data_IF_751702161795
#
_entry.id   IF_751702161795
#
_cell.length_a   1.000
_cell.length_b   1.000
_cell.length_c   1.000
_cell.angle_alpha   90.00
_cell.angle_beta   90.00
_cell.angle_gamma   90.00
#
_symmetry.space_group_name_H-M   'P 1'
#
loop_
_entity.id
_entity.type
_entity.pdbx_description
1 polymer ?
#
# COMPACT_ATOMS: atom_id res chain seq x y z
N UNK A 1 -4.35 -13.31 18.38
CA UNK A 1 -5.05 -15.04 18.33
C UNK A 1 -5.90 -15.25 17.13
N UNK A 2 -6.98 -14.26 16.79
CA UNK A 2 -8.35 -14.10 15.55
C UNK A 2 -7.95 -13.19 14.69
N UNK A 3 -7.02 -12.72 14.82
CA UNK A 3 -6.92 -11.57 13.89
C UNK A 3 -6.97 -11.69 12.29
N UNK A 4 -6.47 -12.86 12.34
CA UNK A 4 -6.62 -13.76 10.19
C UNK A 4 -5.42 -12.76 9.57
N UNK A 5 -5.89 -12.13 8.84
CA UNK A 5 -4.99 -10.88 7.33
C UNK A 5 -4.72 -10.15 8.99
N UNK A 6 -3.10 -9.66 8.49
CA UNK A 6 -2.41 -8.47 8.80
C UNK A 6 -2.30 -7.63 7.49
N UNK A 7 -2.04 -6.94 7.42
CA UNK A 7 -1.58 -5.96 5.81
C UNK A 7 -1.23 -5.22 5.95
N UNK A 8 -0.38 -4.88 7.23
CA UNK A 8 1.17 -4.06 7.78
C UNK A 8 1.48 -4.31 8.49
N UNK A 9 2.80 -4.56 9.06
CA UNK A 9 3.57 -4.21 10.26
C UNK A 9 4.51 -2.88 10.28
N UNK A 10 4.54 -2.20 11.68
CA UNK A 10 5.27 -0.65 11.05
C UNK A 10 5.88 -1.10 12.03
N UNK A 11 7.28 -0.77 12.53
CA UNK A 11 8.24 -0.88 13.66
C UNK A 11 8.82 0.40 14.04
N UNK A 12 8.73 0.95 15.07
CA UNK A 12 8.93 2.76 15.57
C UNK A 12 10.51 2.57 15.36
N UNK A 13 11.00 3.76 14.74
CA UNK A 13 12.05 4.29 13.93
C UNK A 13 13.70 4.20 14.92
N UNK A 14 13.13 4.52 16.28
CA UNK A 14 14.14 4.93 17.24
C UNK A 14 13.90 4.12 18.74
N UNK A 15 12.59 3.15 18.04
CA UNK A 15 12.10 2.38 19.81
C UNK A 15 11.75 0.80 19.02
N UNK A 16 12.68 -0.15 18.88
CA UNK A 16 12.15 -1.31 18.20
C UNK A 16 11.35 -1.87 19.34
N UNK A 17 10.87 -1.92 20.52
CA UNK A 17 10.15 -2.39 21.25
C UNK A 17 8.71 -2.26 20.80
N UNK A 18 8.43 -0.50 20.37
CA UNK A 18 7.35 -0.40 19.70
C UNK A 18 7.08 -0.89 18.04
N UNK A 19 5.83 -1.62 18.45
CA UNK A 19 5.47 -2.21 16.76
C UNK A 19 3.87 -2.09 16.71
N UNK A 20 4.00 -1.62 15.57
CA UNK A 20 2.14 -1.15 15.28
C UNK A 20 2.41 -2.72 14.45
N UNK A 21 0.53 -3.19 14.19
CA UNK A 21 -0.12 -4.20 13.24
C UNK A 21 -1.38 -3.63 12.61
N UNK A 22 -1.53 -3.62 11.48
CA UNK A 22 -3.12 -2.60 10.80
C UNK A 22 -3.30 -4.21 10.56
N UNK A 23 -4.54 -4.63 11.38
CA UNK A 23 -5.54 -5.92 11.58
C UNK A 23 -6.41 -5.85 10.45
N UNK A 24 -6.84 -6.58 9.10
CA UNK A 24 -7.60 -6.78 8.30
C UNK A 24 -9.11 -7.28 8.80
N UNK A 25 -8.18 -8.76 9.84
CA UNK A 25 -9.37 -9.44 10.31
C UNK A 25 -9.89 -10.46 9.26
N UNK A 26 -10.63 -10.93 9.35
CA UNK A 26 -11.24 -11.75 8.62
C UNK A 26 -11.63 -11.21 7.02
N UNK A 27 -11.61 -12.21 6.19
CA UNK A 27 -11.96 -11.56 5.04
C UNK A 27 -13.64 -11.42 4.63
N UNK A 28 -14.30 -12.66 4.90
CA UNK A 28 -15.95 -13.42 4.52
C UNK A 28 -16.69 -12.77 5.76
N UNK A 29 -16.05 -12.42 7.20
CA UNK A 29 -17.05 -12.13 7.85
C UNK A 29 -17.03 -11.13 9.13
N UNK A 30 -17.58 -10.74 10.03
CA UNK A 30 -17.73 -9.63 10.79
C UNK A 30 -16.76 -9.72 12.23
N UNK A 31 -15.73 -9.15 12.41
CA UNK A 31 -14.71 -9.75 13.12
C UNK A 31 -14.42 -8.50 13.88
N UNK A 32 -14.42 -8.73 15.51
CA UNK A 32 -13.97 -7.61 16.79
C UNK A 32 -12.67 -7.26 16.79
N UNK A 33 -11.63 -7.96 16.37
CA UNK A 33 -10.19 -7.99 16.01
C UNK A 33 -9.51 -7.21 15.01
N UNK A 34 -10.56 -6.30 13.97
CA UNK A 34 -10.09 -5.61 13.19
C UNK A 34 -9.42 -4.49 13.75
N UNK A 35 -8.97 -3.72 12.87
CA UNK A 35 -8.07 -2.15 13.38
C UNK A 35 -6.80 -2.15 13.70
N UNK A 36 -6.38 -1.06 13.91
CA UNK A 36 -4.67 -1.38 14.59
C UNK A 36 -4.62 -1.33 15.77
N UNK A 37 -3.18 -2.50 16.15
CA UNK A 37 -2.69 -2.95 17.33
C UNK A 37 -1.17 -2.32 17.48
N UNK A 38 -0.95 -1.89 19.16
CA UNK A 38 0.74 -1.21 18.77
C UNK A 38 0.93 -2.46 20.31
N UNK A 39 2.46 -2.89 20.49
CA UNK A 39 3.10 -3.02 21.01
C UNK A 39 3.67 -2.60 21.11
N UNK A 40 4.28 -2.30 22.83
CA UNK A 40 5.96 -1.78 23.61
C UNK A 40 6.98 -2.66 23.91
N UNK A 41 6.58 -3.85 23.82
CA UNK A 41 8.32 -5.09 24.65
C UNK A 41 7.92 -5.65 23.33
N UNK A 42 8.17 -5.48 22.17
CA UNK A 42 8.64 -6.42 21.21
C UNK A 42 7.74 -6.93 20.70
N UNK A 43 6.47 -7.20 20.34
CA UNK A 43 5.39 -8.01 20.29
C UNK A 43 5.03 -9.03 21.49
N UNK A 44 5.36 -8.96 22.55
CA UNK A 44 4.59 -9.70 23.74
C UNK A 44 3.41 -9.81 24.03
N UNK A 45 3.23 -8.47 24.12
CA UNK A 45 1.78 -8.20 24.45
C UNK A 45 1.25 -7.04 23.77
N UNK A 46 0.21 -7.05 23.07
CA UNK A 46 -0.63 -6.05 22.12
C UNK A 46 -1.93 -5.29 22.84
N UNK A 47 -1.83 -4.15 22.57
CA UNK A 47 -3.41 -3.21 22.92
C UNK A 47 -3.96 -2.67 21.82
N UNK A 48 -5.38 -3.04 21.41
CA UNK A 48 -6.09 -2.46 20.10
C UNK A 48 -6.17 -0.58 20.34
N UNK A 49 -5.45 -0.02 19.70
CA UNK A 49 -5.11 0.96 19.60
C UNK A 49 -6.03 1.95 19.05
N UNK A 50 -7.01 1.69 18.29
CA UNK A 50 -7.76 2.49 17.18
C UNK A 50 -8.57 0.54 16.47
N UNK A 51 -9.81 1.03 16.75
CA UNK A 51 -11.27 0.34 16.51
C UNK A 51 -12.15 1.24 16.41
N UNK A 52 -12.84 0.86 14.62
CA UNK A 52 -13.80 1.68 14.49
C UNK A 52 -14.98 0.78 14.52
N UNK A 53 -14.95 -0.27 13.79
CA UNK A 53 -16.78 -1.57 13.85
C UNK A 53 -16.03 -2.76 13.63
N UNK A 54 -16.67 -3.64 13.39
CA UNK A 54 -16.46 -5.39 13.25
C UNK A 54 -16.29 -5.68 11.69
N UNK A 55 -16.49 -4.54 10.63
CA UNK A 55 -16.67 -4.08 9.24
C UNK A 55 -15.35 -3.91 8.88
N UNK A 56 -14.61 -3.06 9.40
CA UNK A 56 -13.58 -1.89 9.27
C UNK A 56 -12.64 -2.20 9.95
N UNK A 57 -11.26 -2.77 8.90
CA UNK A 57 -9.82 -3.51 9.13
C UNK A 57 -8.91 -2.29 8.92
N UNK A 58 -7.74 -1.69 9.63
CA UNK A 58 -6.50 -1.47 9.21
C UNK A 58 -5.98 -2.02 8.29
N UNK A 59 -5.72 -1.34 7.48
CA UNK A 59 -4.87 -1.80 5.84
C UNK A 59 -3.23 -1.39 5.51
N UNK A 60 -3.34 -0.09 6.39
CA UNK A 60 -1.83 0.83 6.32
C UNK A 60 -1.32 1.55 8.00
N UNK A 61 -0.17 1.54 7.92
CA UNK A 61 0.34 2.41 9.46
C UNK A 61 1.43 3.29 8.78
N UNK A 62 1.76 4.62 8.78
CA UNK A 62 3.38 5.06 8.08
C UNK A 62 3.17 6.21 9.51
N UNK A 63 4.84 5.83 9.79
CA UNK A 63 5.31 6.76 10.93
C UNK A 63 6.21 8.08 10.34
N UNK A 64 6.08 8.95 10.49
CA UNK A 64 6.68 10.09 10.22
C UNK A 64 8.06 9.87 10.33
N UNK A 65 9.24 9.96 9.53
CA UNK A 65 10.73 9.39 9.60
C UNK A 65 11.47 11.02 10.20
N UNK A 66 10.46 12.49 10.14
CA UNK A 66 11.10 13.38 10.54
C UNK A 66 10.32 13.69 12.39
N UNK A 67 9.32 12.98 12.54
CA UNK A 67 8.56 13.14 13.88
C UNK A 67 8.09 11.92 14.32
N UNK A 68 8.27 10.77 15.17
CA UNK A 68 7.65 9.70 15.14
C UNK A 68 6.58 9.61 16.24
N UNK A 69 6.30 11.12 16.60
CA UNK A 69 5.12 11.30 17.47
C UNK A 69 3.59 11.23 16.22
N UNK A 70 4.04 11.49 15.04
CA UNK A 70 3.15 11.80 13.85
C UNK A 70 3.05 10.98 13.12
N UNK A 71 1.87 10.29 12.82
CA UNK A 71 1.47 8.72 12.22
C UNK A 71 -0.08 9.19 11.67
N UNK A 72 0.01 8.66 10.57
CA UNK A 72 -0.97 8.04 9.46
C UNK A 72 -1.72 6.42 9.75
N UNK A 73 -2.75 6.40 9.91
CA UNK A 73 -3.58 4.94 9.21
C UNK A 73 -4.41 5.08 8.39
N UNK A 74 -4.76 4.12 7.82
CA UNK A 74 -5.62 3.97 6.79
C UNK A 74 -6.42 2.62 7.48
N UNK A 75 -8.12 2.88 7.54
CA UNK A 75 -8.72 2.05 7.95
C UNK A 75 -9.74 1.64 6.77
N UNK A 76 -10.12 0.21 6.09
CA UNK A 76 -10.66 0.52 4.99
C UNK A 76 -12.03 -0.98 5.71
N UNK A 77 -13.65 -0.02 5.00
CA UNK A 77 -14.67 -0.98 4.98
C UNK A 77 -14.45 -1.69 4.34
N UNK A 78 -14.40 -3.03 4.66
CA UNK A 78 -14.00 -4.20 3.55
C UNK A 78 -15.11 -5.75 3.52
N UNK A 79 -15.76 -5.13 4.47
CA UNK A 79 -17.05 -6.36 4.45
C UNK A 79 -18.81 -5.57 4.68
N UNK A 80 -19.40 -6.26 4.23
CA UNK A 80 -19.67 -7.40 3.15
C UNK A 80 -19.29 -6.94 1.68
N UNK A 81 -18.46 -5.67 1.31
CA UNK A 81 -17.91 -5.52 -0.34
C UNK A 81 -16.30 -5.14 0.06
N UNK A 82 -15.99 -4.80 -1.00
CA UNK A 82 -14.77 -3.77 -0.89
C UNK A 82 -15.04 -2.48 -0.86
N UNK A 83 -15.68 -1.26 -0.57
CA UNK A 83 -16.00 -0.56 0.10
C UNK A 83 -16.85 -0.18 1.23
N UNK A 84 -16.70 0.83 1.68
CA UNK A 84 -17.48 1.36 2.80
C UNK A 84 -17.80 2.88 3.38
N UNK A 85 -18.72 3.51 4.00
CA UNK A 85 -18.75 4.80 5.04
C UNK A 85 -17.91 4.99 5.85
N UNK A 86 -17.34 3.80 6.57
CA UNK A 86 -16.27 4.08 7.45
C UNK A 86 -14.71 3.81 6.99
N UNK A 87 -14.58 3.49 5.61
CA UNK A 87 -13.21 3.80 4.84
C UNK A 87 -12.95 5.50 5.69
N UNK A 88 -11.41 5.46 6.30
CA UNK A 88 -11.17 6.57 6.24
C UNK A 88 -9.33 6.51 6.53
N UNK A 89 -9.11 7.81 6.63
CA UNK A 89 -7.85 8.03 7.09
C UNK A 89 -8.07 8.25 9.01
N UNK A 90 -7.29 7.96 9.70
CA UNK A 90 -6.96 8.84 11.01
C UNK A 90 -5.45 9.07 11.40
N UNK A 91 -5.22 10.12 12.02
CA UNK A 91 -3.94 10.55 12.52
C UNK A 91 -3.69 10.48 14.29
N UNK A 92 -2.31 9.81 14.16
CA UNK A 92 -1.70 10.07 15.87
C UNK A 92 -1.09 11.47 15.51
N UNK A 93 -0.74 11.90 16.76
CA UNK A 93 0.39 13.72 17.56
C UNK A 93 0.97 13.07 18.55
N UNK A 94 0.84 12.07 18.74
CA UNK A 94 1.27 11.57 20.13
C UNK A 94 2.05 9.94 20.34
N UNK A 95 2.56 9.51 19.38
CA UNK A 95 3.08 8.06 18.80
C UNK A 95 2.13 7.32 18.92
N UNK A 96 1.22 7.29 18.31
CA UNK A 96 0.08 5.99 18.07
C UNK A 96 -0.90 5.61 19.54
N UNK A 97 -0.99 7.02 20.59
CA UNK A 97 -1.30 6.57 21.82
C UNK A 97 -3.16 6.86 21.17
N UNK A 98 -3.16 8.05 20.60
CA UNK A 98 -4.36 7.97 20.31
C UNK A 98 -4.80 8.77 19.15
N UNK A 99 -6.10 8.41 18.53
CA UNK A 99 -6.04 8.80 16.94
C UNK A 99 -7.68 9.55 16.20
N UNK A 100 -7.00 10.83 15.66
CA UNK A 100 -8.07 11.43 15.10
C UNK A 100 -8.40 11.25 13.49
N UNK A 101 -9.98 11.20 13.14
CA UNK A 101 -10.22 11.10 11.83
C UNK A 101 -10.00 12.31 11.18
N UNK A 102 -9.12 12.18 10.26
CA UNK A 102 -8.68 12.97 9.70
C UNK A 102 -8.96 13.26 7.92
N UNK A 103 -10.38 13.49 7.32
CA UNK A 103 -10.84 12.53 6.14
C UNK A 103 -11.20 14.13 4.99
N UNK A 104 -11.28 15.52 5.60
CA UNK A 104 -11.63 16.73 5.38
C UNK A 104 -10.96 16.72 3.47
N UNK A 105 -11.93 16.54 2.71
CA UNK A 105 -11.51 17.17 1.55
C UNK A 105 -11.52 15.33 0.66
N UNK A 106 -11.31 14.46 1.51
CA UNK A 106 -11.35 13.29 0.93
C UNK A 106 -12.49 12.89 0.35
N UNK A 107 -12.91 11.83 -0.81
CA UNK A 107 -14.27 11.23 -0.84
C UNK A 107 -14.62 10.70 0.25
N UNK A 108 -15.91 10.15 0.47
CA UNK A 108 -16.87 10.14 1.55
C UNK A 108 -18.02 9.35 0.98
N UNK A 109 -18.42 8.36 2.05
CA UNK A 109 -19.82 7.54 1.49
C UNK A 109 -19.40 6.48 1.05
N UNK A 110 -20.31 5.27 0.59
CA UNK A 110 -20.14 4.10 0.89
C UNK A 110 -19.78 3.24 -0.27
N UNK A 111 -18.81 4.31 -1.23
CA UNK A 111 -18.22 3.26 -2.30
C UNK A 111 -16.89 4.61 -2.09
N UNK A 112 -16.29 4.38 -0.81
CA UNK A 112 -15.19 4.38 -0.61
C UNK A 112 -14.51 3.06 -0.37
N UNK A 113 -13.42 2.84 -1.29
CA UNK A 113 -12.38 1.52 -0.95
C UNK A 113 -11.22 1.81 -0.27
N UNK A 114 -10.18 0.73 -0.40
CA UNK A 114 -9.03 1.01 -0.41
C UNK A 114 -8.56 2.51 -0.19
N UNK A 115 -7.71 2.12 1.01
CA UNK A 115 -6.58 3.85 0.96
C UNK A 115 -5.28 3.16 1.64
N UNK A 116 -4.06 3.74 0.25
CA UNK A 116 -2.70 3.44 0.87
C UNK A 116 -2.32 4.59 1.09
N UNK A 117 -0.99 5.00 2.06
CA UNK A 117 -0.77 6.05 2.60
C UNK A 117 0.84 6.10 2.59
N UNK A 118 1.33 7.49 2.25
CA UNK A 118 2.57 7.64 2.34
C UNK A 118 3.01 8.84 2.98
N UNK A 119 4.02 8.98 4.02
CA UNK A 119 4.75 10.39 4.60
C UNK A 119 5.83 10.76 4.13
N UNK A 120 6.03 12.39 3.62
CA UNK A 120 7.51 12.81 3.51
C UNK A 120 7.98 12.38 4.74
N UNK A 121 9.45 12.16 4.39
CA UNK A 121 10.51 11.42 5.41
C UNK A 121 11.16 13.14 5.97
N UNK A 122 11.21 14.22 5.44
CA UNK A 122 11.20 15.65 5.70
C UNK A 122 10.21 16.41 6.31
N UNK A 123 9.04 16.32 5.84
CA UNK A 123 8.16 17.04 6.49
C UNK A 123 6.82 16.12 7.23
N UNK A 124 6.67 15.99 8.26
CA UNK A 124 5.60 15.78 8.83
C UNK A 124 4.32 16.05 8.83
N UNK A 125 4.24 17.22 7.89
CA UNK A 125 3.00 17.54 7.73
C UNK A 125 2.42 17.33 5.91
N UNK A 126 3.09 16.74 5.47
CA UNK A 126 3.20 16.39 3.93
C UNK A 126 3.02 15.10 3.67
N UNK A 127 1.91 14.18 3.52
CA UNK A 127 1.58 12.65 3.20
C UNK A 127 0.70 12.65 1.90
N UNK A 128 0.76 11.42 1.34
CA UNK A 128 -0.08 11.33 0.25
C UNK A 128 -0.63 10.07 0.53
N UNK A 129 -2.38 10.35 -0.09
CA UNK A 129 -3.36 8.94 -0.11
C UNK A 129 -3.42 8.93 -1.48
N UNK A 130 -3.60 7.63 -1.61
CA UNK A 130 -3.95 6.80 -2.66
C UNK A 130 -5.06 6.26 -2.25
N UNK A 131 -6.21 6.63 -3.19
CA UNK A 131 -7.70 6.07 -2.79
C UNK A 131 -8.59 5.24 -4.22
N UNK A 132 -8.89 4.25 -3.99
CA UNK A 132 -9.89 3.36 -4.86
C UNK A 132 -11.50 3.86 -4.26
N UNK A 133 -11.25 4.95 -5.29
CA UNK A 133 -13.01 5.78 -5.50
C UNK A 133 -14.00 5.13 -6.37
N UNK A 134 -14.49 4.25 -5.61
CA UNK A 134 -15.80 3.49 -6.67
C UNK A 134 -16.98 4.41 -7.16
N UNK A 135 -16.55 5.21 -6.68
CA UNK A 135 -17.49 6.30 -7.55
C UNK A 135 -17.71 6.85 -9.38
N UNK A 136 -16.23 6.72 -9.15
CA UNK A 136 -16.23 6.74 -10.56
C UNK A 136 -16.37 5.20 -11.77
N UNK A 137 -16.29 5.09 -12.78
CA UNK A 137 -16.32 4.29 -13.63
C UNK A 137 -15.35 3.04 -13.27
N UNK A 138 -15.47 1.79 -13.77
CA UNK A 138 -14.07 1.16 -14.17
C UNK A 138 -13.57 1.33 -14.78
N UNK A 139 -12.18 0.97 -13.78
CA UNK A 139 -10.75 1.47 -14.54
C UNK A 139 -10.81 2.69 -14.06
N UNK A 140 -11.20 3.83 -13.53
CA UNK A 140 -10.90 5.26 -13.49
C UNK A 140 -11.10 5.60 -11.57
N UNK A 141 -10.96 4.68 -10.59
CA UNK A 141 -11.23 4.78 -9.53
C UNK A 141 -10.29 5.26 -8.89
N UNK A 142 -8.87 5.41 -9.13
CA UNK A 142 -7.51 5.60 -8.70
C UNK A 142 -7.68 7.36 -8.28
N UNK A 143 -7.53 7.79 -7.06
CA UNK A 143 -7.58 8.70 -6.92
C UNK A 143 -5.89 9.78 -6.26
N UNK A 144 -4.81 10.00 -6.16
CA UNK A 144 -4.10 11.17 -5.34
C UNK A 144 -4.34 11.89 -4.84
N UNK A 145 -4.31 11.58 -3.16
CA UNK A 145 -4.50 13.27 -2.73
C UNK A 145 -3.40 13.55 -2.01
N UNK A 146 -3.15 14.83 -1.67
CA UNK A 146 -2.08 15.25 -1.10
C UNK A 146 -2.42 16.09 0.39
N UNK A 147 -1.94 16.26 1.42
CA UNK A 147 -1.96 17.05 2.59
C UNK A 147 -0.39 17.58 3.10
N UNK A 148 -0.73 19.31 3.27
CA UNK A 148 0.44 19.95 3.59
C UNK A 148 0.12 20.05 4.64
N UNK A 149 -1.03 19.85 5.79
CA UNK A 149 -1.06 20.77 7.12
C UNK A 149 -1.44 19.31 8.15
N UNK A 150 -0.91 18.80 7.69
CA UNK A 150 -0.92 17.16 8.38
C UNK A 150 -2.01 16.39 8.84
N UNK A 151 -2.99 16.52 7.83
CA UNK A 151 -4.08 15.89 7.35
C UNK A 151 -5.09 16.65 8.00
N UNK A 152 -5.21 17.55 8.15
CA UNK A 152 -6.35 18.53 8.22
C UNK A 152 -7.00 18.97 7.33
N UNK A 153 -6.40 18.81 6.26
CA UNK A 153 -7.14 18.56 5.06
C UNK A 153 -6.68 18.17 3.62
N UNK A 154 -7.37 17.82 2.69
CA UNK A 154 -6.64 16.95 1.59
C UNK A 154 -7.11 16.96 0.00
N UNK A 155 -6.48 17.49 -0.92
CA UNK A 155 -6.59 18.23 -2.00
C UNK A 155 -6.34 17.31 -2.83
N UNK A 156 -7.33 16.82 -3.79
CA UNK A 156 -6.87 15.84 -5.11
C UNK A 156 -5.72 16.75 -6.00
N UNK A 157 -5.07 15.91 -6.04
CA UNK A 157 -3.55 16.21 -7.12
C UNK A 157 -3.71 16.46 -8.48
N UNK A 158 -4.71 15.48 -9.14
CA UNK A 158 -5.01 15.81 -10.70
C UNK A 158 -6.57 15.82 -10.97
N UNK A 159 -6.48 15.88 -12.20
CA UNK A 159 -7.70 16.14 -12.67
C UNK A 159 -8.17 15.76 -13.65
N UNK A 160 -7.82 14.93 -14.42
CA UNK A 160 -8.41 13.52 -15.12
C UNK A 160 -8.24 11.96 -14.58
N UNK A 161 -8.38 11.31 -15.25
CA UNK A 161 -8.67 10.06 -14.99
C UNK A 161 -7.31 9.48 -14.73
N UNK A 162 -7.61 8.58 -13.28
CA UNK A 162 -6.02 7.87 -13.61
C UNK A 162 -6.15 6.44 -13.54
N UNK A 163 -5.91 5.78 -14.83
CA UNK A 163 -6.17 4.15 -14.81
C UNK A 163 -5.22 3.64 -14.24
N UNK A 164 -4.79 3.25 -12.71
CA UNK A 164 -4.05 2.91 -12.33
C UNK A 164 -4.78 0.83 -12.18
N UNK A 165 -5.53 1.27 -11.32
CA UNK A 165 -6.55 -0.10 -10.59
C UNK A 165 -7.26 -1.06 -11.56
N UNK A 166 -7.64 -0.10 -12.61
CA UNK A 166 -8.58 -1.12 -13.54
C UNK A 166 -9.42 -1.76 -12.80
N UNK A 167 -10.31 -2.87 -12.38
CA UNK A 167 -11.21 -3.47 -11.30
C UNK A 167 -10.92 -3.71 -10.05
N UNK A 168 -9.57 -3.75 -9.27
CA UNK A 168 -8.67 -4.99 -8.33
C UNK A 168 -7.82 -3.59 -7.75
N UNK A 169 -8.44 -2.19 -7.80
CA UNK A 169 -8.09 -1.26 -6.45
C UNK A 169 -8.11 -1.58 -4.98
N UNK A 170 -8.70 -2.84 -4.78
CA UNK A 170 -9.36 -3.43 -3.73
C UNK A 170 -7.92 -4.52 -2.91
N UNK A 171 -6.98 -4.83 -4.22
CA UNK A 171 -5.79 -5.66 -3.79
C UNK A 171 -4.96 -4.43 -3.99
N UNK A 172 -4.65 -3.83 -5.10
CA UNK A 172 -3.45 -2.76 -5.03
C UNK A 172 -3.97 -1.28 -4.87
N UNK A 173 -3.29 -0.89 -3.64
CA UNK A 173 -3.45 0.79 -3.43
C UNK A 173 -2.56 0.84 -2.89
N UNK A 174 -1.16 0.79 -3.40
CA UNK A 174 -0.04 1.38 -2.54
C UNK A 174 0.81 2.49 -2.60
N UNK A 175 1.23 3.55 -2.15
CA UNK A 175 1.07 4.75 -2.56
C UNK A 175 3.25 5.12 -1.84
N UNK A 176 4.35 5.56 -2.84
CA UNK A 176 5.59 5.61 -1.84
C UNK A 176 6.25 7.01 -2.27
N UNK A 177 7.02 7.99 -1.40
CA UNK A 177 7.31 9.22 -1.29
C UNK A 177 8.67 9.05 -1.24
N UNK A 178 9.43 9.63 -2.32
CA UNK A 178 10.73 9.60 -2.56
C UNK A 178 11.46 10.18 -1.26
N UNK A 179 11.98 9.76 -0.51
CA UNK A 179 12.73 10.22 1.05
C UNK A 179 13.37 11.50 0.62
N UNK A 180 13.80 12.40 -0.26
CA UNK A 180 14.58 13.09 -0.69
C UNK A 180 14.17 14.15 -1.75
N UNK A 181 12.86 13.78 -1.98
CA UNK A 181 11.89 14.69 -2.82
C UNK A 181 10.72 14.33 -2.14
N UNK A 182 9.79 15.38 -1.96
CA UNK A 182 8.27 14.98 -1.44
C UNK A 182 7.45 15.42 -2.64
N UNK A 183 7.86 16.00 -3.66
CA UNK A 183 7.06 16.01 -5.01
C UNK A 183 7.42 14.69 -5.48
N UNK A 184 8.23 13.95 -5.33
CA UNK A 184 8.39 12.27 -6.30
C UNK A 184 7.48 11.35 -5.78
N UNK A 185 6.61 10.78 -6.39
CA UNK A 185 6.12 9.73 -5.73
C UNK A 185 5.32 8.56 -7.14
N UNK A 186 5.34 7.68 -6.15
CA UNK A 186 5.01 6.21 -7.18
C UNK A 186 3.99 5.45 -6.36
N UNK A 187 3.13 5.31 -7.05
CA UNK A 187 1.73 4.71 -6.99
C UNK A 187 1.47 3.53 -7.81
N UNK A 188 1.43 2.14 -6.94
CA UNK A 188 1.40 0.81 -7.25
C UNK A 188 -0.19 0.40 -7.43
N UNK A 189 -0.39 -0.19 -8.63
CA UNK A 189 -1.31 -1.18 -8.96
C UNK A 189 -1.43 -2.26 -9.86
N UNK A 190 -1.99 -1.97 -10.92
CA UNK A 190 -1.61 -3.30 -12.27
C UNK A 190 -0.30 -3.15 -12.89
N UNK A 191 -0.04 -1.40 -12.88
CA UNK A 191 1.05 -0.69 -13.48
C UNK A 191 2.01 0.05 -12.30
N UNK A 192 3.27 0.20 -12.58
CA UNK A 192 4.14 1.47 -11.99
C UNK A 192 3.42 2.77 -12.36
N UNK A 193 2.82 3.84 -12.00
CA UNK A 193 2.90 4.88 -12.10
C UNK A 193 3.70 6.05 -11.26
N UNK A 194 4.28 6.93 -11.93
CA UNK A 194 5.28 8.04 -11.71
C UNK A 194 4.96 8.92 -11.82
N UNK A 195 4.85 10.08 -10.78
CA UNK A 195 4.97 11.68 -10.71
C UNK A 195 6.04 12.32 -10.22
N UNK A 196 6.55 13.60 -11.14
CA UNK A 196 7.77 14.31 -10.00
C UNK A 196 6.98 15.77 -9.88
N UNK A 197 6.02 15.77 -9.98
CA UNK A 197 5.52 16.85 -9.54
C UNK A 197 4.08 17.05 -8.51
N UNK A 198 4.51 16.15 -7.24
CA UNK A 198 3.33 16.16 -6.88
C UNK A 198 2.14 15.37 -6.37
N UNK A 199 2.22 14.31 -7.75
CA UNK A 199 1.17 13.67 -8.37
C UNK A 199 0.08 14.78 -9.08
N UNK A 200 0.49 15.75 -9.99
CA UNK A 200 -0.44 16.65 -11.17
C UNK A 200 -0.32 15.72 -12.39
N UNK A 201 0.71 15.15 -12.43
CA UNK A 201 0.77 14.60 -13.86
C UNK A 201 1.20 12.80 -13.70
N UNK A 202 1.31 11.97 -14.46
CA UNK A 202 1.74 10.56 -13.94
C UNK A 202 2.68 10.25 -15.40
N UNK A 203 3.31 9.55 -15.32
CA UNK A 203 4.15 8.50 -16.30
C UNK A 203 3.79 6.92 -15.36
N UNK A 204 3.49 5.95 -16.70
CA UNK A 204 3.40 4.77 -16.73
C UNK A 204 5.14 4.39 -16.58
N UNK A 205 5.87 3.55 -15.92
CA UNK A 205 6.97 3.43 -15.82
C UNK A 205 7.23 1.39 -15.78
N UNK A 206 7.88 1.13 -16.31
CA UNK A 206 8.67 -0.20 -16.03
C UNK A 206 8.53 -0.65 -17.54
N UNK A 207 8.08 -0.27 -18.36
CA UNK A 207 7.05 -1.12 -19.53
C UNK A 207 5.91 -2.19 -18.94
N UNK A 208 5.05 -2.70 -20.19
CA UNK A 208 4.80 -3.36 -20.25
C UNK A 208 5.35 -5.13 -20.83
N UNK A 209 4.92 -6.18 -19.80
CA UNK A 209 5.22 -7.19 -20.32
C UNK A 209 4.33 -7.17 -21.48
N UNK A 210 4.42 -7.36 -22.79
CA UNK A 210 3.59 -7.59 -23.85
C UNK A 210 3.01 -9.40 -23.45
N UNK A 211 1.86 -9.27 -23.91
CA UNK A 211 1.39 -10.76 -23.66
C UNK A 211 1.27 -11.55 -25.00
N UNK A 212 1.67 -10.82 -25.84
CA UNK A 212 1.90 -11.19 -27.42
C UNK A 212 3.35 -11.41 -27.89
N UNK A 213 4.24 -10.83 -27.09
CA UNK A 213 5.49 -11.02 -27.40
C UNK A 213 6.69 -10.99 -26.22
N UNK A 214 6.54 -12.23 -25.45
CA UNK A 214 7.41 -12.47 -24.25
C UNK A 214 8.98 -12.23 -24.48
N UNK A 215 9.46 -12.06 -25.80
CA UNK A 215 10.77 -11.78 -26.15
C UNK A 215 11.30 -10.02 -25.76
N UNK A 216 10.12 -9.16 -26.25
CA UNK A 216 9.93 -7.60 -25.85
C UNK A 216 9.78 -7.19 -24.40
N UNK A 217 9.91 -8.67 -23.68
CA UNK A 217 10.20 -8.43 -22.00
C UNK A 217 11.21 -7.78 -21.59
N UNK A 218 11.60 -6.85 -21.46
CA UNK A 218 12.80 -5.75 -20.96
C UNK A 218 11.75 -5.09 -20.01
N UNK A 219 10.26 -5.50 -19.61
CA UNK A 219 9.71 -4.82 -18.58
C UNK A 219 8.93 -5.14 -17.40
N UNK A 220 8.59 -4.96 -16.55
CA UNK A 220 7.80 -4.90 -15.52
C UNK A 220 6.86 -6.03 -15.62
N UNK A 221 6.68 -7.45 -14.84
CA UNK A 221 5.81 -8.10 -14.77
C UNK A 221 4.18 -6.82 -14.27
N UNK A 222 3.05 -7.40 -14.34
CA UNK A 222 1.62 -6.61 -13.62
C UNK A 222 1.69 -6.83 -12.37
N UNK A 223 0.94 -5.88 -12.12
CA UNK A 223 0.44 -6.76 -10.13
C UNK A 223 1.50 -6.22 -9.16
N UNK A 224 1.57 -5.06 -9.22
CA UNK A 224 3.15 -4.15 -8.51
C UNK A 224 2.41 -4.49 -6.92
N UNK A 225 3.35 -4.96 -5.94
CA UNK A 225 2.75 -5.26 -4.38
C UNK A 225 3.43 -4.17 -3.58
N UNK A 226 4.66 -3.69 -3.62
CA UNK A 226 5.61 -3.05 -2.56
C UNK A 226 7.00 -2.64 -3.56
N UNK A 227 6.76 -1.77 -3.28
CA UNK A 227 8.32 -0.52 -3.23
C UNK A 227 8.87 -0.46 -2.34
N UNK A 228 10.47 -0.72 -2.46
CA UNK A 228 11.37 0.03 -1.55
C UNK A 228 12.16 0.97 -2.69
N UNK A 229 12.23 2.94 -2.48
CA UNK A 229 12.94 3.43 -2.29
C UNK A 229 14.02 3.67 -1.59
N UNK A 230 15.81 3.51 -2.30
CA UNK A 230 16.73 3.91 -1.06
C UNK A 230 16.93 5.35 -1.05
N UNK A 231 16.92 5.03 0.64
CA UNK A 231 16.97 6.71 1.44
C UNK A 231 18.23 7.13 1.09
N UNK A 232 19.16 6.84 0.68
CA UNK A 232 20.44 7.30 0.17
C UNK A 232 20.42 7.69 -1.21
N UNK A 233 20.00 7.13 -1.72
CA UNK A 233 20.27 6.99 -3.42
C UNK A 233 18.89 6.69 -3.86
N UNK A 234 17.71 7.56 -3.78
CA UNK A 234 16.79 7.18 -4.99
C UNK A 234 16.77 7.11 -6.26
N UNK A 235 17.72 6.71 -7.03
CA UNK A 235 17.95 6.15 -8.37
C UNK A 235 17.76 4.69 -8.34
N UNK A 236 17.83 4.34 -6.80
CA UNK A 236 18.00 2.72 -6.66
C UNK A 236 16.92 2.32 -5.66
N UNK A 237 15.97 1.53 -6.82
CA UNK A 237 14.73 0.80 -6.44
C UNK A 237 14.24 -0.37 -6.33
N UNK A 238 13.79 -1.32 -5.37
CA UNK A 238 13.17 -2.82 -5.23
C UNK A 238 11.79 -2.25 -5.77
N UNK A 239 11.37 -3.57 -6.22
CA UNK A 239 10.18 -3.70 -6.59
C UNK A 239 9.56 -5.32 -6.53
N UNK A 240 8.67 -5.63 -5.60
CA UNK A 240 8.11 -6.86 -5.78
C UNK A 240 6.88 -6.59 -6.34
N UNK A 241 6.40 -7.72 -7.05
CA UNK A 241 4.86 -8.03 -8.06
C UNK A 241 5.30 -9.23 -8.17
N UNK A 242 3.64 -9.99 -9.17
CA UNK A 242 3.44 -11.03 -9.19
C UNK A 242 4.40 -12.01 -10.12
N UNK A 243 5.30 -11.36 -10.89
CA UNK A 243 6.27 -11.91 -11.78
C UNK A 243 7.41 -12.02 -10.96
N UNK A 244 7.86 -11.55 -9.97
CA UNK A 244 8.73 -11.96 -8.77
C UNK A 244 9.79 -10.31 -8.02
N UNK A 245 10.92 -10.15 -8.09
CA UNK A 245 12.03 -9.53 -7.40
C UNK A 245 12.39 -8.81 -8.81
N UNK A 246 12.19 -7.25 -8.88
CA UNK A 246 13.16 -6.17 -9.88
C UNK A 246 13.67 -5.19 -8.77
N UNK A 247 15.25 -4.91 -9.40
CA UNK A 247 15.60 -3.90 -9.43
C UNK A 247 15.83 -2.54 -10.42
N UNK A 248 15.88 -1.79 -10.16
CA UNK A 248 16.36 -0.21 -11.08
C UNK A 248 17.21 0.41 -10.13
N UNK A 249 18.14 0.89 -10.88
CA UNK A 249 19.09 1.88 -10.36
C UNK A 249 18.88 3.09 -10.93
N UNK A 250 17.69 3.08 -12.29
CA UNK A 250 17.67 4.62 -12.90
C UNK A 250 16.33 5.39 -13.10
N UNK A 251 15.42 4.78 -11.60
CA UNK A 251 14.46 5.81 -11.02
C UNK A 251 13.77 4.82 -11.74
N UNK A 252 13.69 3.50 -12.03
CA UNK A 252 12.55 2.61 -12.83
C UNK A 252 12.20 2.68 -14.27
N UNK A 253 13.13 3.49 -14.70
CA UNK A 253 13.53 3.48 -16.31
C UNK A 253 13.90 2.16 -16.72
N UNK A 254 14.96 1.77 -16.62
CA UNK A 254 14.98 0.25 -16.53
C UNK A 254 15.14 -0.92 -15.51
N UNK A 255 14.56 -1.69 -15.71
CA UNK A 255 14.92 -2.85 -14.90
C UNK A 255 15.29 -4.16 -15.08
N UNK A 256 15.74 -4.81 -13.48
CA UNK A 256 17.05 -6.05 -13.63
C UNK A 256 15.74 -7.05 -12.80
N UNK A 257 15.56 -8.15 -13.60
CA UNK A 257 14.44 -9.02 -12.91
C UNK A 257 15.79 -10.02 -12.03
N UNK A 258 14.97 -10.30 -10.77
CA UNK A 258 16.17 -11.20 -10.37
C UNK A 258 15.41 -12.99 -10.37
N UNK A 259 15.54 -13.67 -10.92
CA UNK A 259 14.91 -14.75 -11.24
C UNK A 259 15.52 -15.70 -10.53
N UNK A 260 16.61 -15.80 -9.95
CA UNK A 260 17.27 -16.77 -8.80
C UNK A 260 17.50 -16.95 -7.69
N UNK A 261 16.39 -16.35 -6.62
CA UNK A 261 15.28 -16.41 -5.71
C UNK A 261 14.54 -17.61 -5.62
N UNK A 262 14.62 -18.35 -5.03
CA UNK A 262 14.06 -19.75 -4.93
C UNK A 262 12.42 -19.66 -4.36
N UNK A 263 11.74 -18.69 -4.97
CA UNK A 263 9.97 -18.63 -4.51
C UNK A 263 9.65 -18.52 -6.14
N UNK A 264 7.99 -19.07 -5.49
CA UNK A 264 7.02 -19.04 -6.70
C UNK A 264 6.10 -19.41 -5.84
N UNK A 265 4.96 -18.60 -6.92
CA UNK A 265 3.62 -19.08 -6.28
C UNK A 265 2.80 -20.39 -6.91
N UNK A 266 2.30 -21.27 -6.78
CA UNK A 266 2.10 -22.27 -7.25
C UNK A 266 0.65 -22.52 -7.14
N UNK A 267 -0.04 -22.26 -8.34
CA UNK A 267 -1.71 -22.60 -7.96
C UNK A 267 -2.38 -24.59 -8.02
N UNK A 268 -1.53 -25.24 -8.07
CA UNK A 268 -2.09 -26.52 -8.13
C UNK A 268 -0.93 -27.48 -7.91
N UNK A 269 -0.64 -28.24 -7.62
CA UNK A 269 0.47 -29.25 -6.98
C UNK A 269 0.24 -30.62 -7.45
N UNK A 270 0.94 -31.57 -8.21
CA UNK A 270 0.80 -32.96 -7.92
C UNK A 270 1.91 -33.75 -7.17
N UNK A 271 1.55 -34.43 -6.87
CA UNK A 271 2.56 -35.64 -6.35
C UNK A 271 2.56 -37.02 -7.37
N UNK A 272 3.58 -37.12 -7.96
CA UNK A 272 4.44 -38.90 -8.40
C UNK A 272 4.54 -39.81 -7.21
N UNK A 273 3.86 -39.97 -6.94
CA UNK A 273 4.18 -41.16 -5.57
C UNK A 273 4.97 -42.03 -6.10
N UNK A 274 5.52 -42.49 -7.24
CA UNK A 274 5.93 -43.55 -6.96
C UNK A 274 7.52 -43.41 -7.36
N UNK A 275 7.96 -42.13 -7.51
CA UNK A 275 9.66 -41.18 -7.47
C UNK A 275 9.37 -39.97 -6.44
N UNK A 276 8.29 -39.89 -6.10
CA UNK A 276 7.93 -38.50 -4.78
C UNK A 276 8.44 -37.36 -5.82
N UNK A 277 8.09 -36.99 -6.93
CA UNK A 277 8.63 -35.67 -7.85
C UNK A 277 7.29 -35.03 -7.35
N UNK A 278 7.59 -33.55 -7.44
CA UNK A 278 6.54 -32.94 -7.03
C UNK A 278 6.64 -31.77 -8.20
N UNK A 279 4.91 -31.87 -8.99
CA UNK A 279 4.76 -31.21 -10.21
C UNK A 279 4.38 -29.90 -10.27
N UNK A 280 3.92 -28.53 -10.43
CA UNK A 280 3.62 -27.56 -9.99
C UNK A 280 2.92 -27.03 -10.97
N UNK A 281 2.09 -26.13 -10.78
CA UNK A 281 1.98 -25.08 -12.39
C UNK A 281 1.95 -23.45 -11.62
N UNK A 282 2.87 -23.00 -11.64
CA UNK A 282 2.76 -21.30 -11.18
C UNK A 282 2.27 -20.35 -12.37
N UNK A 283 1.97 -19.10 -11.70
CA UNK A 283 1.55 -17.91 -12.48
C UNK A 283 2.26 -17.99 -14.19
#
# INVERSE_FOLDING_TARGET
EDSWSIAEIEIHPTNPETVFVAVLGHLWTKNKNRGLYRSTNGGKTWEQVLYVNDMTGANEIVISPANPQIMYASLWEMYPGISGETSAIYRSVDGGATWSKCNQGLPTGPKVGRLGLTVSATNPNKAYALVDNLNYPEGQSAELYKTVDGGLSWTKTHTGPFQLFTTIGWYFTDVYVNPKNDEEVFCLGIRLAHSQDGGKTFKFIGGQVSRMNPSLAQGLHLDQTELWINPNNPNHLALGNDGGFYVSHDKGLTWMHYNNIPTGEFYDITLDQANYTIYGGTQ
#
